data_IF_773095931322
#
_entry.id   IF_773095931322
#
_cell.length_a   1.000
_cell.length_b   1.000
_cell.length_c   1.000
_cell.angle_alpha   90.00
_cell.angle_beta   90.00
_cell.angle_gamma   90.00
#
_symmetry.space_group_name_H-M   'P 1'
#
loop_
_entity.id
_entity.type
_entity.pdbx_description
1 polymer ?
#
# COMPACT_ATOMS: atom_id res chain seq x y z
N UNK A 1 24.78 -13.07 -0.87
CA UNK A 1 24.15 -12.36 -0.21
C UNK A 1 24.90 -11.36 0.87
N UNK A 2 24.91 -9.98 0.67
CA UNK A 2 25.91 -9.41 1.63
C UNK A 2 25.02 -9.66 3.24
N UNK A 3 26.02 -9.58 4.25
CA UNK A 3 26.03 -9.58 5.54
C UNK A 3 24.16 -9.23 6.19
N UNK A 4 24.29 -8.08 5.48
CA UNK A 4 23.18 -6.80 5.71
C UNK A 4 22.20 -6.64 5.48
N UNK A 5 21.22 -7.63 3.77
CA UNK A 5 20.30 -8.66 3.34
C UNK A 5 20.35 -8.91 4.76
N UNK A 6 20.72 -10.15 5.21
CA UNK A 6 19.94 -11.38 6.14
C UNK A 6 19.68 -10.44 6.86
N UNK A 7 20.64 -9.48 7.69
CA UNK A 7 19.97 -8.97 8.96
C UNK A 7 18.52 -8.23 8.91
N UNK A 8 18.10 -7.33 7.36
CA UNK A 8 16.91 -7.18 7.44
C UNK A 8 15.84 -8.27 6.74
N UNK A 9 16.53 -9.19 6.24
CA UNK A 9 15.33 -10.26 6.31
C UNK A 9 15.13 -11.31 7.21
N UNK A 10 16.14 -11.92 8.01
CA UNK A 10 16.06 -12.62 8.96
C UNK A 10 15.73 -12.27 10.62
N UNK A 11 15.45 -11.63 10.89
CA UNK A 11 14.55 -11.25 11.93
C UNK A 11 13.09 -10.41 11.81
N UNK A 12 12.39 -11.79 12.43
CA UNK A 12 10.96 -11.67 12.29
C UNK A 12 10.49 -10.10 13.17
N UNK A 13 11.03 -9.26 13.93
CA UNK A 13 10.65 -8.38 14.25
C UNK A 13 11.79 -6.65 14.30
N UNK A 14 12.27 -6.86 13.03
CA UNK A 14 13.02 -5.80 12.70
C UNK A 14 12.98 -4.11 12.36
N UNK A 15 11.93 -3.74 13.23
CA UNK A 15 11.57 -2.45 13.15
C UNK A 15 12.90 -1.26 13.09
N UNK A 16 13.50 -1.51 11.87
CA UNK A 16 15.04 -0.46 11.20
C UNK A 16 14.72 0.31 11.23
N UNK A 17 14.97 1.71 12.00
CA UNK A 17 14.76 3.40 11.65
C UNK A 17 14.72 3.69 10.33
N UNK A 18 13.74 4.40 9.77
CA UNK A 18 14.12 4.86 8.67
C UNK A 18 15.52 5.59 8.21
N UNK A 19 16.18 6.33 9.44
CA UNK A 19 17.63 6.47 9.76
C UNK A 19 18.28 5.40 9.32
N UNK A 20 18.41 3.86 9.73
CA UNK A 20 19.52 3.10 9.92
C UNK A 20 19.37 2.64 7.71
N UNK A 21 18.06 2.77 7.12
CA UNK A 21 17.84 2.58 5.91
C UNK A 21 18.75 3.82 5.18
N UNK A 22 18.32 4.79 5.34
CA UNK A 22 18.67 6.44 4.86
C UNK A 22 20.48 6.04 4.49
N UNK A 23 21.21 5.33 6.18
CA UNK A 23 22.54 4.86 6.08
C UNK A 23 22.94 4.24 4.69
N UNK A 24 21.65 2.83 4.80
CA UNK A 24 22.05 1.74 3.27
C UNK A 24 21.61 2.48 1.78
N UNK A 25 21.03 3.50 2.07
CA UNK A 25 20.95 4.31 0.84
C UNK A 25 22.19 5.16 0.21
N UNK A 26 22.50 5.69 0.97
CA UNK A 26 23.78 6.19 0.75
C UNK A 26 24.74 5.68 1.20
N UNK A 27 25.02 4.56 1.11
CA UNK A 27 26.12 3.50 0.81
C UNK A 27 25.62 2.62 -0.64
N UNK A 28 24.75 2.38 -0.87
CA UNK A 28 24.49 1.54 -1.75
C UNK A 28 23.77 1.97 -2.95
N UNK A 29 23.01 2.89 -2.62
CA UNK A 29 22.14 3.38 -3.54
C UNK A 29 21.09 3.19 -3.76
N UNK A 30 19.85 4.33 -4.48
CA UNK A 30 18.45 4.00 -4.14
C UNK A 30 17.90 2.62 -4.78
N UNK A 31 18.65 2.45 -6.49
CA UNK A 31 18.42 1.39 -7.01
C UNK A 31 18.44 0.01 -6.30
N UNK A 32 19.92 0.10 -5.90
CA UNK A 32 20.43 -1.51 -5.50
C UNK A 32 18.91 -1.40 -3.89
N UNK A 33 18.56 -0.46 -3.06
CA UNK A 33 17.59 -1.14 -2.40
C UNK A 33 16.39 -1.41 -2.81
N UNK A 34 16.20 -0.52 -3.71
CA UNK A 34 14.38 -0.99 -4.43
C UNK A 34 15.12 -2.73 -4.94
N UNK A 35 15.70 -2.65 -6.09
CA UNK A 35 15.93 -4.61 -6.32
C UNK A 35 16.55 -5.04 -5.19
N UNK A 36 16.68 -4.93 -4.35
CA UNK A 36 16.95 -5.78 -2.73
C UNK A 36 15.20 -5.71 -2.12
N UNK A 37 14.59 -5.13 -2.12
CA UNK A 37 12.90 -4.87 -1.72
C UNK A 37 12.38 -5.67 -2.28
N UNK A 38 12.03 -6.00 -3.80
CA UNK A 38 12.12 -6.27 -5.24
C UNK A 38 12.07 -8.15 -4.77
N UNK A 39 13.27 -8.27 -4.34
CA UNK A 39 13.58 -10.25 -4.42
C UNK A 39 13.25 -10.27 -3.50
N UNK A 40 12.95 -9.56 -1.93
CA UNK A 40 12.73 -10.25 -0.60
C UNK A 40 10.99 -10.14 -0.66
N UNK A 41 10.23 -9.33 -1.81
CA UNK A 41 8.62 -9.46 -2.11
C UNK A 41 8.64 -10.47 -2.74
N UNK A 42 9.24 -10.65 -3.86
CA UNK A 42 9.11 -11.64 -4.77
C UNK A 42 8.94 -13.04 -4.07
N UNK A 43 9.83 -13.07 -3.28
CA UNK A 43 10.08 -14.13 -2.61
C UNK A 43 8.48 -14.72 -1.59
N UNK A 44 8.41 -13.45 -0.45
CA UNK A 44 7.08 -13.03 0.26
C UNK A 44 7.33 -12.57 0.04
N UNK A 45 5.68 -11.69 -0.43
CA UNK A 45 5.00 -10.30 -0.93
C UNK A 45 4.33 -10.33 1.14
N UNK A 46 4.50 -11.00 1.84
CA UNK A 46 3.61 -10.07 2.95
C UNK A 46 5.02 -10.14 3.86
N UNK A 47 5.89 -9.99 3.52
CA UNK A 47 6.85 -9.38 4.64
C UNK A 47 7.07 -7.88 4.99
N UNK A 48 6.59 -7.98 6.07
CA UNK A 48 6.20 -6.23 6.58
C UNK A 48 7.33 -5.46 5.98
N UNK A 49 8.47 -6.51 6.50
CA UNK A 49 10.11 -5.11 6.93
C UNK A 49 10.18 -4.67 5.47
N UNK A 50 9.99 -5.84 4.26
CA UNK A 50 10.20 -4.84 2.73
C UNK A 50 9.66 -4.25 2.57
N UNK A 51 8.04 -4.08 2.82
CA UNK A 51 7.11 -2.96 2.78
C UNK A 51 7.55 -1.90 3.32
N UNK A 52 7.95 -1.38 4.56
CA UNK A 52 8.62 -0.74 5.61
C UNK A 52 9.72 -0.28 4.86
N UNK A 53 10.25 -0.80 4.36
CA UNK A 53 11.66 -0.32 3.91
C UNK A 53 11.80 0.16 2.35
N UNK A 54 10.82 -0.37 1.30
CA UNK A 54 9.72 0.15 0.23
C UNK A 54 9.55 2.19 0.52
N UNK A 55 8.76 2.01 1.97
CA UNK A 55 7.72 3.14 2.21
C UNK A 55 9.26 4.27 2.96
N UNK A 56 10.01 3.74 3.12
CA UNK A 56 11.30 5.14 3.66
C UNK A 56 11.69 5.09 2.51
N UNK A 57 11.90 4.29 1.29
CA UNK A 57 12.86 4.77 -0.12
C UNK A 57 11.75 5.75 -0.23
N UNK A 58 10.87 5.91 -0.54
CA UNK A 58 9.40 6.48 -0.69
C UNK A 58 9.71 8.33 -0.56
N UNK A 59 9.77 7.73 0.98
CA UNK A 59 9.84 9.02 2.03
C UNK A 59 11.17 10.10 1.45
N UNK A 60 11.96 9.33 0.90
CA UNK A 60 13.44 9.90 0.54
C UNK A 60 13.79 10.24 -1.03
N UNK A 61 12.47 10.61 -1.95
CA UNK A 61 12.25 11.02 -3.21
C UNK A 61 12.13 9.95 -4.25
N UNK A 62 12.03 8.77 -3.95
CA UNK A 62 11.82 8.01 -5.46
C UNK A 62 10.06 7.47 -5.67
N UNK A 63 9.23 8.16 -6.35
CA UNK A 63 8.10 8.28 -5.75
C UNK A 63 7.13 7.57 -7.20
N UNK A 64 7.38 7.98 -8.36
CA UNK A 64 6.63 7.36 -9.75
C UNK A 64 6.66 5.93 -9.93
N UNK A 65 8.41 5.60 -10.12
CA UNK A 65 7.99 4.07 -10.12
C UNK A 65 7.94 3.31 -8.93
N UNK A 66 7.55 3.89 -7.88
CA UNK A 66 6.43 2.17 -7.00
C UNK A 66 5.30 2.77 -7.11
N UNK A 67 4.62 3.77 -8.17
CA UNK A 67 3.14 2.97 -8.35
C UNK A 67 3.00 2.75 -9.59
N UNK A 68 3.54 2.21 -10.45
CA UNK A 68 3.39 1.26 -11.54
C UNK A 68 4.25 -0.07 -10.26
N UNK A 69 4.89 0.00 -9.27
CA UNK A 69 4.97 -1.44 -8.55
C UNK A 69 3.92 -1.93 -7.78
N UNK A 70 3.54 -0.47 -6.84
CA UNK A 70 2.48 -0.96 -6.45
C UNK A 70 1.07 -1.89 -7.16
N UNK A 71 1.05 -1.43 -8.51
CA UNK A 71 -0.06 -1.83 -9.83
C UNK A 71 0.31 -3.37 -9.55
N UNK A 72 1.74 -3.80 -9.83
CA UNK A 72 1.87 -5.06 -10.11
C UNK A 72 1.23 -5.30 -8.76
N UNK A 73 1.72 -5.47 -8.02
CA UNK A 73 1.89 -6.66 -6.41
C UNK A 73 0.04 -6.39 -6.66
N UNK A 74 -0.81 -5.65 -6.75
CA UNK A 74 -1.99 -5.41 -6.75
C UNK A 74 -3.16 -6.44 -7.75
N UNK A 75 -2.67 -6.28 -8.49
CA UNK A 75 -2.98 -7.02 -10.15
C UNK A 75 -2.62 -8.39 -9.91
N UNK A 76 -1.65 -8.99 -9.00
CA UNK A 76 -1.30 -10.12 -8.88
C UNK A 76 -2.30 -10.64 -7.62
N UNK A 77 -2.29 -9.90 -6.88
CA UNK A 77 -3.35 -10.15 -5.56
C UNK A 77 -4.23 -9.24 -5.36
N UNK A 78 -5.17 -8.75 -5.62
CA UNK A 78 -6.40 -7.84 -4.67
C UNK A 78 -6.55 -7.42 -3.53
N UNK A 79 -6.15 -9.09 -2.87
CA UNK A 79 -6.27 -8.45 -1.10
C UNK A 79 -4.94 -7.90 -0.66
N UNK A 80 -4.24 -7.67 -1.14
CA UNK A 80 -2.94 -7.24 -0.50
C UNK A 80 -3.08 -6.07 -0.09
N UNK A 81 -3.35 -6.06 1.39
CA UNK A 81 -3.19 -4.84 1.85
C UNK A 81 -1.75 -4.21 2.44
N UNK A 82 -0.83 -4.85 2.09
CA UNK A 82 0.72 -3.92 2.46
C UNK A 82 0.81 -3.46 0.87
N UNK A 83 -0.11 -3.73 -0.15
CA UNK A 83 0.40 -2.98 -1.72
C UNK A 83 -0.52 -2.08 -1.63
N UNK A 84 -1.65 -2.28 -1.21
CA UNK A 84 -2.45 -1.16 -0.81
C UNK A 84 -2.03 -0.12 0.09
N UNK A 85 -1.77 -0.58 1.16
CA UNK A 85 -1.20 0.43 2.13
C UNK A 85 -0.19 1.21 1.34
N UNK A 86 1.01 0.66 0.97
CA UNK A 86 1.89 1.41 -0.04
C UNK A 86 1.73 2.30 -0.90
N UNK A 87 1.10 1.64 -1.95
CA UNK A 87 0.20 2.93 -2.97
C UNK A 87 -0.28 3.88 -2.42
N UNK A 88 -1.17 4.18 -0.97
CA UNK A 88 -1.62 5.20 -0.52
C UNK A 88 -0.61 5.87 -0.07
N UNK A 89 0.61 5.52 0.46
CA UNK A 89 1.35 6.23 1.10
C UNK A 89 2.29 7.09 -0.20
N UNK A 90 2.30 6.44 -0.92
CA UNK A 90 2.88 6.93 -2.49
C UNK A 90 2.01 8.32 -3.14
N UNK A 91 1.00 7.59 -3.09
CA UNK A 91 -0.27 8.97 -3.50
C UNK A 91 -0.02 10.63 -2.63
N UNK A 92 -0.15 10.36 -1.24
CA UNK A 92 -0.45 11.27 -0.09
C UNK A 92 1.48 11.71 -0.48
N UNK A 93 2.45 11.47 -0.60
CA UNK A 93 3.13 12.36 -0.69
C UNK A 93 3.83 12.02 -2.02
N UNK A 94 3.30 12.08 -3.62
CA UNK A 94 3.76 12.58 -4.42
C UNK A 94 2.72 13.70 -5.22
N UNK A 95 1.86 14.54 -3.94
CA UNK A 95 0.56 15.33 -4.50
C UNK A 95 -0.02 15.03 -5.43
N UNK A 96 -0.39 14.03 -5.55
CA UNK A 96 -1.70 13.49 -6.75
C UNK A 96 -2.97 13.44 -6.25
N UNK A 97 -2.58 14.30 -5.25
CA UNK A 97 -4.12 14.64 -5.05
C UNK A 97 -4.84 14.99 -5.60
N UNK A 98 -4.24 16.13 -6.32
CA UNK A 98 -4.98 16.78 -7.75
C UNK A 98 -5.10 16.49 -8.91
N UNK A 99 -4.41 15.56 -9.50
CA UNK A 99 -4.55 15.19 -10.60
C UNK A 99 -4.82 13.69 -11.14
N UNK A 100 -5.31 12.69 -9.39
CA UNK A 100 -5.28 11.25 -10.73
C UNK A 100 -6.24 10.86 -9.13
N UNK A 101 -6.94 11.35 -8.60
CA UNK A 101 -8.17 10.77 -7.69
C UNK A 101 -9.10 10.30 -8.27
N UNK A 102 -9.58 10.20 -9.28
CA UNK A 102 -10.60 9.81 -9.94
C UNK A 102 -10.50 8.33 -10.85
N UNK A 103 -8.79 8.59 -11.57
CA UNK A 103 -8.38 7.60 -12.04
C UNK A 103 -8.06 6.19 -10.93
N UNK A 104 -7.61 6.47 -9.70
CA UNK A 104 -7.77 5.29 -8.52
C UNK A 104 -8.68 5.14 -7.94
N UNK A 105 -9.75 6.20 -7.69
CA UNK A 105 -11.03 5.55 -7.04
C UNK A 105 -11.59 4.53 -8.27
N UNK A 106 -11.13 4.73 -9.77
CA UNK A 106 -11.86 4.01 -10.70
C UNK A 106 -11.72 2.45 -11.01
N UNK A 107 -9.84 2.62 -10.50
CA UNK A 107 -8.26 1.45 -10.16
C UNK A 107 -9.43 0.28 -9.03
N UNK A 108 -9.31 1.14 -7.98
CA UNK A 108 -10.10 0.51 -6.52
C UNK A 108 -11.80 0.05 -7.05
N UNK A 109 -12.06 0.33 -7.39
CA UNK A 109 -13.85 -0.01 -7.99
C UNK A 109 -13.84 -1.23 -8.81
N UNK A 110 -12.65 -1.16 -10.12
CA UNK A 110 -12.27 -2.24 -10.80
C UNK A 110 -11.88 -3.64 -10.18
N UNK A 111 -11.05 -3.46 -8.75
CA UNK A 111 -10.45 -4.32 -8.09
C UNK A 111 -11.51 -4.77 -6.72
N UNK A 112 -12.26 -4.36 -6.57
CA UNK A 112 -13.60 -4.57 -6.20
C UNK A 112 -14.47 -5.62 -6.49
N UNK A 113 -14.57 -5.20 -7.99
CA UNK A 113 -15.14 -6.12 -8.62
C UNK A 113 -14.87 -7.58 -9.11
N UNK A 114 -13.51 -8.12 -8.76
CA UNK A 114 -12.77 -8.83 -9.50
C UNK A 114 -12.37 -9.60 -7.96
N UNK A 115 -12.72 -9.13 -6.90
CA UNK A 115 -12.60 -9.51 -5.53
C UNK A 115 -13.78 -9.58 -4.84
N UNK A 116 -14.55 -10.23 -4.26
CA UNK A 116 -16.02 -10.20 -3.25
C UNK A 116 -15.50 -10.46 -2.10
N UNK A 117 -16.43 -8.83 -1.67
CA UNK A 117 -15.68 -8.74 -0.19
C UNK A 117 -14.19 -8.70 0.06
N UNK A 118 -13.67 -8.05 -0.80
CA UNK A 118 -12.60 -7.53 -0.68
C UNK A 118 -12.21 -6.14 0.73
N UNK A 119 -12.14 -6.23 1.95
CA UNK A 119 -11.97 -5.19 3.04
C UNK A 119 -10.71 -4.60 2.60
N UNK A 120 -9.32 -5.00 2.18
CA UNK A 120 -8.48 -3.95 2.12
C UNK A 120 -8.89 -3.03 0.72
N UNK A 121 -10.03 -3.25 -0.13
CA UNK A 121 -10.02 -2.34 -1.17
C UNK A 121 -10.90 -1.15 -0.78
N UNK A 122 -12.07 -1.56 0.26
CA UNK A 122 -12.70 -0.86 0.96
C UNK A 122 -12.08 0.07 1.85
N UNK A 123 -11.39 -0.13 2.46
CA UNK A 123 -10.34 0.23 3.78
C UNK A 123 -9.51 1.46 2.91
N UNK A 124 -8.90 1.08 1.87
CA UNK A 124 -8.16 2.11 0.61
C UNK A 124 -9.08 2.72 0.24
N UNK A 125 -10.25 2.91 -0.31
CA UNK A 125 -10.89 3.74 -0.83
C UNK A 125 -11.13 4.52 0.05
N UNK A 126 -11.83 4.15 1.36
CA UNK A 126 -12.18 4.95 2.28
C UNK A 126 -10.98 6.10 3.09
N UNK A 127 -9.69 5.38 2.84
CA UNK A 127 -8.49 5.96 3.00
C UNK A 127 -8.25 7.23 2.08
N UNK A 128 -8.34 7.01 0.83
CA UNK A 128 -8.36 8.09 -0.41
C UNK A 128 -9.08 9.38 -0.12
N UNK A 129 -10.60 8.75 0.15
CA UNK A 129 -11.54 10.03 0.65
C UNK A 129 -11.09 10.94 2.02
N UNK A 130 -10.58 10.01 3.13
CA UNK A 130 -10.13 10.85 4.29
C UNK A 130 -9.21 11.62 3.65
N UNK A 131 -8.40 11.49 2.77
CA UNK A 131 -6.66 12.05 2.38
C UNK A 131 -7.60 13.13 1.58
N UNK A 132 -9.04 13.20 1.03
CA UNK A 132 -9.46 14.29 -0.08
C UNK A 132 -8.23 14.29 -1.02
N UNK A 133 -8.32 12.76 -1.70
CA UNK A 133 -7.71 12.73 -2.98
C UNK A 133 -8.63 11.96 -3.88
N UNK A 134 -9.97 10.87 -2.66
CA UNK A 134 -11.42 10.47 -2.94
C UNK A 134 -12.42 11.36 -3.62
N UNK A 135 -13.52 10.88 -4.32
CA UNK A 135 -14.53 11.31 -4.75
C UNK A 135 -15.74 10.77 -3.60
N UNK A 136 -16.98 10.81 -3.37
CA UNK A 136 -17.94 10.54 -2.30
C UNK A 136 -18.41 9.49 -3.29
N UNK A 137 -19.14 9.89 -4.17
CA UNK A 137 -19.46 8.56 -5.14
C UNK A 137 -19.10 7.35 -5.67
N UNK A 138 -17.79 7.24 -5.11
CA UNK A 138 -16.82 5.79 -4.97
C UNK A 138 -17.04 5.20 -3.90
N UNK A 139 -16.95 5.91 -2.54
CA UNK A 139 -17.15 5.32 -1.49
C UNK A 139 -18.73 4.84 -0.97
N UNK A 140 -19.72 5.50 -1.54
CA UNK A 140 -20.90 5.06 -1.63
C UNK A 140 -20.78 3.68 -2.05
N UNK A 141 -20.41 3.86 -3.32
CA UNK A 141 -20.46 2.53 -4.80
C UNK A 141 -19.71 1.00 -3.29
N UNK A 142 -18.57 1.63 -2.95
CA UNK A 142 -17.83 0.17 -1.99
C UNK A 142 -18.84 -0.18 -0.65
N UNK A 143 -19.50 0.58 -0.22
CA UNK A 143 -19.98 0.79 0.73
C UNK A 143 -21.00 -0.19 0.69
N UNK A 144 -22.27 0.39 -0.53
CA UNK A 144 -23.05 -0.45 -1.31
C UNK A 144 -22.25 -1.99 -1.81
N UNK A 145 -21.76 -2.24 -2.61
CA UNK A 145 -20.78 -3.82 -2.39
C UNK A 145 -20.59 -4.22 -1.20
N UNK A 146 -20.05 -3.92 0.08
CA UNK A 146 -20.07 -4.20 0.78
C UNK A 146 -21.60 -5.47 1.59
N UNK A 147 -22.62 -4.05 1.83
CA UNK A 147 -24.08 -3.84 2.49
C UNK A 147 -24.83 -4.98 1.86
N UNK A 148 -24.48 -5.40 0.39
CA UNK A 148 -25.39 -6.07 -0.20
C UNK A 148 -24.70 -7.61 -0.22
N UNK A 149 -23.32 -7.93 0.62
CA UNK A 149 -22.86 -8.73 0.95
C UNK A 149 -22.94 -9.41 2.31
N UNK A 150 -24.11 -8.91 2.99
CA UNK A 150 -24.32 -9.26 4.71
C UNK A 150 -24.08 -10.83 4.70
N UNK A 151 -22.94 -10.61 5.42
CA UNK A 151 -22.25 -11.99 6.66
C UNK A 151 -22.04 -11.47 7.76
N UNK A 152 -22.03 -11.98 8.65
CA UNK A 152 -22.11 -11.41 10.30
C UNK A 152 -21.02 -10.80 10.59
N UNK A 153 -19.98 -10.90 10.19
CA UNK A 153 -17.95 -10.90 10.60
C UNK A 153 -17.69 -9.23 10.87
N UNK A 154 -18.58 -8.88 10.05
CA UNK A 154 -17.85 -7.24 9.46
C UNK A 154 -18.74 -6.06 10.59
N UNK A 155 -19.36 -5.96 11.44
CA UNK A 155 -19.60 -5.13 12.05
C UNK A 155 -18.49 -3.91 13.20
N UNK A 156 -17.61 -4.26 12.85
CA UNK A 156 -16.49 -3.59 13.73
C UNK A 156 -15.49 -2.67 12.91
N UNK A 157 -15.92 -2.32 11.51
CA UNK A 157 -15.23 -1.25 11.13
C UNK A 157 -15.57 -0.05 10.48
N UNK A 158 -17.05 0.23 10.61
CA UNK A 158 -17.59 1.26 10.47
C UNK A 158 -18.43 1.77 11.62
N UNK A 159 -17.47 2.00 12.72
CA UNK A 159 -17.97 2.58 13.77
C UNK A 159 -17.08 3.63 14.60
N UNK A 160 -16.16 3.57 13.69
CA UNK A 160 -15.47 5.02 13.76
C UNK A 160 -15.70 6.05 12.88
N UNK A 161 -17.05 7.09 12.74
CA UNK A 161 -17.06 8.55 12.20
C UNK A 161 -17.30 9.01 13.74
N UNK A 162 -17.05 10.07 13.64
CA UNK A 162 -16.98 10.72 15.02
C UNK A 162 -18.14 11.66 15.20
N UNK A 163 -18.89 12.20 16.19
CA UNK A 163 -20.05 12.70 16.42
C UNK A 163 -19.85 14.10 15.86
#
# INVERSE_FOLDING_TARGET
MPYWASIITNSAKNYHPCEYRRFCVSKFGYQHQRDFADIVLAEDEKKYHAWAHRACLVRNGLRKADLEATESYITRNVRSNSAGNHRLVVLTLTRAREERGEEEMQFELLQMKLADRNEAVVSFIQALYERGIGCELALEAAREAIAKTNCACMRGVLLCAPH
#
